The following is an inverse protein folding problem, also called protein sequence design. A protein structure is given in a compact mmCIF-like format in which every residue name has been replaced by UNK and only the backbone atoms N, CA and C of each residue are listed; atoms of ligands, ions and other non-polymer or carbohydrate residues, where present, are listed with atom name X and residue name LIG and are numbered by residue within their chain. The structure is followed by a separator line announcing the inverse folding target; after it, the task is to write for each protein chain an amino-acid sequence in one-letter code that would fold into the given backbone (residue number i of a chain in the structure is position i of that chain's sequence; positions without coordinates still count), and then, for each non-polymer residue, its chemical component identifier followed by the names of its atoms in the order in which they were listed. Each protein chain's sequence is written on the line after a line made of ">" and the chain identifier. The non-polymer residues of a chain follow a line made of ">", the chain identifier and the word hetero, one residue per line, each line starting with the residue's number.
data_IF_805000198893
#
_entry.id   IF_805000198893
#
_cell.length_a   1.000
_cell.length_b   1.000
_cell.length_c   1.000
_cell.angle_alpha   90.00
_cell.angle_beta   90.00
_cell.angle_gamma   90.00
#
_symmetry.space_group_name_H-M   'P 1'
#
loop_
_entity.id
_entity.type
_entity.pdbx_description
1 polymer ?
#
# COMPACT_ATOMS: atom_id res chain seq x y z
N UNK A 1 -14.43 16.66 18.82
CA UNK A 1 -13.62 16.15 19.50
C UNK A 1 -13.03 14.89 17.61
N UNK A 2 -11.82 15.31 17.23
CA UNK A 2 -11.67 14.71 15.66
C UNK A 2 -11.21 13.31 16.19
N UNK A 3 -12.40 12.37 15.89
CA UNK A 3 -12.15 11.35 16.13
C UNK A 3 -11.60 10.06 15.22
N UNK A 4 -10.68 10.64 14.25
CA UNK A 4 -10.23 10.04 13.36
C UNK A 4 -8.35 9.62 13.28
N UNK A 5 -7.80 10.15 13.99
CA UNK A 5 -6.24 10.20 13.89
C UNK A 5 -5.46 10.23 15.23
N UNK A 6 -5.29 9.63 16.03
CA UNK A 6 -4.08 9.56 16.63
C UNK A 6 -2.62 9.61 16.62
N UNK A 7 -2.05 10.99 17.17
CA UNK A 7 -0.59 11.65 16.91
C UNK A 7 -0.38 10.67 18.44
N UNK A 8 -0.99 10.43 19.31
CA UNK A 8 -0.25 9.97 20.48
C UNK A 8 -0.08 8.84 20.58
N UNK A 9 -1.26 7.90 20.12
CA UNK A 9 -0.91 6.27 19.79
C UNK A 9 0.62 6.28 18.78
N UNK A 10 0.26 6.61 17.44
CA UNK A 10 1.27 6.82 16.26
C UNK A 10 2.90 7.33 16.80
N UNK A 11 2.71 7.91 17.91
CA UNK A 11 4.27 8.13 18.35
C UNK A 11 4.57 7.39 19.39
N UNK A 12 3.63 6.57 20.10
CA UNK A 12 4.08 5.29 20.94
C UNK A 12 4.65 3.83 19.85
N UNK A 13 3.83 3.99 19.08
CA UNK A 13 4.13 3.10 17.73
C UNK A 13 5.83 3.55 17.13
N UNK A 14 5.76 4.35 17.03
CA UNK A 14 6.89 4.55 16.29
C UNK A 14 7.75 4.94 17.02
N UNK A 15 7.95 4.57 18.83
CA UNK A 15 8.95 4.35 19.60
C UNK A 15 9.38 2.94 19.40
N UNK A 16 8.40 2.10 19.67
CA UNK A 16 8.14 0.95 19.77
C UNK A 16 8.53 0.46 18.71
N UNK A 17 8.86 0.64 17.16
CA UNK A 17 9.24 0.50 15.92
C UNK A 17 10.86 0.73 16.00
N UNK A 18 10.99 1.80 16.84
CA UNK A 18 12.37 2.17 16.70
C UNK A 18 13.13 1.07 17.77
N UNK A 19 12.57 0.54 18.44
CA UNK A 19 13.30 -0.27 19.62
C UNK A 19 13.10 -1.49 18.78
N UNK A 20 12.48 -1.91 17.84
CA UNK A 20 12.58 -3.33 17.54
C UNK A 20 11.43 -4.01 18.22
N UNK A 21 10.35 -3.20 18.38
CA UNK A 21 9.40 -3.70 19.46
C UNK A 21 8.33 -3.85 18.44
N UNK A 22 7.43 -4.69 18.22
CA UNK A 22 6.83 -5.27 17.02
C UNK A 22 6.54 -5.33 15.68
N UNK A 23 5.59 -5.43 14.89
CA UNK A 23 5.86 -5.82 13.82
C UNK A 23 5.65 -4.64 12.02
N UNK A 24 6.41 -4.62 11.47
CA UNK A 24 5.89 -4.12 10.10
C UNK A 24 5.55 -5.24 9.29
N UNK A 25 4.32 -4.85 9.42
CA UNK A 25 3.28 -5.55 7.91
C UNK A 25 3.08 -5.19 6.86
N UNK A 26 3.40 -5.59 5.57
CA UNK A 26 3.03 -5.51 4.43
C UNK A 26 1.47 -6.30 4.43
N UNK A 27 0.08 -5.33 4.44
CA UNK A 27 -0.98 -5.98 4.15
C UNK A 27 -1.85 -5.99 2.77
N UNK A 28 -1.99 -7.13 2.58
CA UNK A 28 -3.09 -7.48 0.79
C UNK A 28 -4.35 -8.06 1.06
N UNK A 29 -4.97 -7.78 0.38
CA UNK A 29 -6.52 -8.88 0.06
C UNK A 29 -6.17 -9.58 -0.86
N UNK A 30 -6.79 -10.91 -0.89
CA UNK A 30 -6.22 -11.96 -1.65
C UNK A 30 -7.87 -12.77 -1.97
N UNK A 31 -8.92 -12.51 -2.91
CA UNK A 31 -9.62 -13.02 -2.63
C UNK A 31 -10.26 -13.40 -4.61
N UNK A 32 -11.34 -14.12 -4.84
CA UNK A 32 -11.88 -14.51 -6.13
C UNK A 32 -10.83 -15.53 -6.88
N UNK A 33 -11.46 -16.04 -7.74
CA UNK A 33 -10.43 -17.09 -8.51
C UNK A 33 -9.84 -16.64 -9.56
N UNK A 34 -9.29 -15.43 -9.82
CA UNK A 34 -8.24 -15.25 -10.75
C UNK A 34 -7.10 -15.27 -10.25
N UNK A 35 -6.44 -16.36 -11.25
CA UNK A 35 -4.91 -16.68 -11.61
C UNK A 35 -4.03 -15.56 -10.92
N UNK A 36 -4.01 -15.03 -11.54
CA UNK A 36 -3.08 -13.26 -11.71
C UNK A 36 -3.05 -13.22 -10.54
N UNK A 37 -3.86 -12.72 -9.74
CA UNK A 37 -3.71 -12.19 -8.11
C UNK A 37 -2.99 -13.02 -7.27
N UNK A 38 -3.08 -14.47 -7.72
CA UNK A 38 -2.79 -15.59 -6.37
C UNK A 38 -1.06 -15.86 -6.76
N UNK A 39 -0.81 -15.69 -8.14
CA UNK A 39 0.54 -15.80 -8.60
C UNK A 39 1.63 -14.31 -8.74
N UNK A 40 0.49 -13.38 -8.45
CA UNK A 40 1.05 -11.96 -7.56
C UNK A 40 1.56 -12.12 -6.00
N UNK A 41 0.53 -12.56 -5.42
CA UNK A 41 0.85 -13.07 -4.45
C UNK A 41 2.01 -13.52 -3.66
N UNK A 42 2.15 -15.23 -4.54
CA UNK A 42 3.21 -15.87 -4.81
C UNK A 42 4.73 -15.05 -4.66
N UNK A 43 4.72 -14.14 -5.89
CA UNK A 43 5.84 -13.47 -5.79
C UNK A 43 5.97 -12.25 -5.04
N UNK A 44 5.01 -11.60 -4.91
CA UNK A 44 5.41 -11.09 -3.58
C UNK A 44 5.80 -11.28 -2.55
N UNK A 45 5.42 -12.71 -1.77
CA UNK A 45 5.92 -13.09 -0.59
C UNK A 45 7.53 -13.26 -0.76
N UNK A 46 7.90 -14.08 -2.46
CA UNK A 46 9.34 -14.12 -2.50
C UNK A 46 10.04 -13.00 -2.25
N UNK A 47 10.02 -11.99 -2.83
CA UNK A 47 10.40 -10.64 -2.58
C UNK A 47 10.06 -10.02 -1.55
N UNK A 48 9.49 -10.28 -0.69
CA UNK A 48 9.48 -10.09 0.78
C UNK A 48 10.63 -10.55 1.61
N UNK A 49 10.61 -12.12 1.67
CA UNK A 49 11.98 -12.89 2.06
C UNK A 49 12.73 -12.32 1.68
N UNK A 50 13.26 -11.69 0.10
CA UNK A 50 14.16 -11.55 -0.33
C UNK A 50 15.10 -10.40 0.60
N UNK A 51 13.91 -9.36 -0.35
CA UNK A 51 14.26 -7.62 -0.06
C UNK A 51 13.96 -7.10 0.90
N UNK A 52 12.67 -7.44 1.74
CA UNK A 52 12.11 -7.43 3.20
C UNK A 52 12.52 -7.08 4.21
N UNK A 53 14.02 -7.60 4.85
CA UNK A 53 13.81 -9.09 6.20
C UNK A 53 13.22 -7.75 7.44
N UNK A 54 12.52 -6.93 7.81
CA UNK A 54 12.27 -6.39 8.73
C UNK A 54 10.78 -6.14 8.32
N UNK A 55 10.31 -6.96 7.55
CA UNK A 55 8.57 -7.15 7.05
C UNK A 55 8.26 -8.19 7.04
N UNK A 56 6.68 -8.76 7.48
CA UNK A 56 5.97 -9.77 7.51
C UNK A 56 5.31 -9.69 6.46
N UNK A 57 4.77 -10.09 5.46
CA UNK A 57 3.49 -10.30 4.31
C UNK A 57 2.51 -11.29 5.23
N UNK A 58 1.25 -10.09 5.16
CA UNK A 58 -0.04 -10.28 6.00
C UNK A 58 -1.08 -10.51 4.95
N UNK A 59 -1.56 -11.68 4.60
CA UNK A 59 -2.83 -11.87 3.78
C UNK A 59 -3.93 -12.22 4.09
N UNK A 60 -5.55 -11.64 3.54
CA UNK A 60 -6.30 -11.52 4.11
C UNK A 60 -7.66 -12.53 3.16
N UNK A 61 -7.18 -13.09 3.18
CA UNK A 61 -8.20 -14.06 2.73
C UNK A 61 -9.48 -14.97 2.28
N UNK A 62 -9.88 -14.86 1.00
CA UNK A 62 -11.74 -15.89 1.05
C UNK A 62 -11.04 -17.32 0.84
N UNK A 63 -12.09 -18.09 0.82
CA UNK A 63 -12.23 -19.65 0.69
C UNK A 63 -12.12 -19.79 -0.75
N UNK A 64 -12.30 -18.95 -1.44
CA UNK A 64 -12.09 -19.37 -2.92
C UNK A 64 -10.66 -19.06 -3.48
N UNK A 65 -9.88 -19.06 -2.94
CA UNK A 65 -8.20 -19.30 -3.02
C UNK A 65 -8.06 -20.25 -2.94
N UNK A 66 -7.35 -21.15 -3.96
CA UNK A 66 -7.09 -22.60 -3.99
C UNK A 66 -6.37 -23.08 -2.67
N UNK A 67 -6.33 -24.29 -2.10
CA UNK A 67 -5.68 -24.56 -0.87
C UNK A 67 -4.20 -24.65 -1.23
N UNK A 68 -4.06 -25.21 -2.47
CA UNK A 68 -2.46 -25.12 -3.34
C UNK A 68 -1.98 -24.28 -3.18
N UNK A 69 -2.38 -23.12 -3.26
CA UNK A 69 -2.07 -21.66 -3.37
C UNK A 69 -1.23 -21.27 -1.76
N UNK A 70 -2.65 -21.47 -1.01
CA UNK A 70 -2.66 -21.21 0.25
C UNK A 70 -1.16 -21.73 0.99
N UNK A 71 -0.91 -23.36 0.72
CA UNK A 71 0.12 -24.01 0.95
C UNK A 71 1.31 -23.44 0.67
N UNK A 72 1.31 -22.71 -0.29
CA UNK A 72 2.79 -22.48 -1.49
C UNK A 72 3.40 -21.29 -0.36
N UNK A 73 2.12 -20.21 -0.23
CA UNK A 73 2.07 -19.02 0.74
C UNK A 73 2.70 -19.12 2.17
N UNK A 74 1.49 -20.41 2.60
CA UNK A 74 2.50 -20.92 4.02
C UNK A 74 4.22 -21.09 4.11
N UNK A 75 4.21 -21.90 3.00
CA UNK A 75 5.86 -22.42 3.19
C UNK A 75 6.75 -21.41 2.32
N UNK A 76 6.11 -19.68 2.53
CA UNK A 76 7.26 -18.85 2.28
C UNK A 76 6.91 -17.47 3.40
N UNK A 77 6.45 -18.46 4.64
CA UNK A 77 6.34 -17.49 5.89
C UNK A 77 5.25 -16.58 5.85
N UNK A 78 4.34 -16.92 5.17
CA UNK A 78 3.22 -15.53 4.74
C UNK A 78 2.39 -15.23 5.90
N UNK A 79 1.87 -14.95 6.64
CA UNK A 79 0.90 -14.51 7.72
C UNK A 79 -0.40 -14.67 7.16
N UNK A 80 -1.05 -15.90 6.76
CA UNK A 80 -2.53 -15.97 6.33
C UNK A 80 -3.60 -15.94 7.38
N UNK A 81 -4.70 -14.43 6.98
CA UNK A 81 -6.02 -14.75 7.94
C UNK A 81 -6.95 -14.87 7.08
N UNK A 82 -7.54 -16.22 7.22
CA UNK A 82 -9.04 -15.99 6.75
C UNK A 82 -9.90 -15.32 6.81
N UNK A 83 -10.59 -14.82 5.75
CA UNK A 83 -11.98 -13.77 5.86
C UNK A 83 -13.22 -14.68 5.57
N UNK A 84 -14.47 -14.01 5.67
CA UNK A 84 -15.26 -14.80 5.32
C UNK A 84 -16.17 -13.66 4.57
N UNK A 85 -16.52 -13.61 3.36
CA UNK A 85 -17.50 -13.06 2.75
C UNK A 85 -18.71 -13.60 3.13
N UNK A 86 -19.53 -12.24 3.62
CA UNK A 86 -21.13 -12.74 3.99
C UNK A 86 -21.66 -13.43 2.43
N UNK A 87 -23.00 -14.03 3.19
CA UNK A 87 -23.70 -14.44 2.06
C UNK A 87 -23.62 -13.80 0.59
N UNK A 88 -24.16 -12.58 1.09
CA UNK A 88 -24.05 -11.47 -0.06
C UNK A 88 -22.94 -10.45 -0.51
N UNK A 89 -21.91 -10.70 -0.08
CA UNK A 89 -20.99 -9.75 -0.49
C UNK A 89 -19.56 -10.54 -1.16
N UNK A 90 -19.93 -11.35 -2.18
CA UNK A 90 -18.69 -12.08 -2.67
C UNK A 90 -17.53 -11.27 -3.33
N UNK A 91 -17.82 -10.23 -3.84
CA UNK A 91 -17.38 -9.53 -4.89
C UNK A 91 -16.64 -8.16 -4.31
N UNK A 92 -17.23 -7.18 -3.11
CA UNK A 92 -17.16 -6.26 -2.69
C UNK A 92 -15.98 -5.95 -1.57
N UNK A 93 -16.27 -7.04 -0.64
CA UNK A 93 -16.14 -6.65 0.90
C UNK A 93 -14.51 -6.65 0.69
N UNK A 94 -14.09 -7.68 -0.08
CA UNK A 94 -12.25 -8.09 -0.27
C UNK A 94 -11.70 -7.17 -0.40
N UNK A 95 -12.11 -5.88 -1.09
CA UNK A 95 -11.20 -4.53 -1.43
C UNK A 95 -10.74 -4.19 0.02
N UNK A 96 -11.74 -4.28 1.48
CA UNK A 96 -11.46 -3.85 2.28
C UNK A 96 -10.90 -4.46 3.72
N UNK A 97 -10.45 -6.00 3.56
CA UNK A 97 -10.10 -6.69 4.35
C UNK A 97 -8.51 -6.06 4.73
N UNK A 98 -7.73 -5.61 3.77
CA UNK A 98 -6.24 -5.65 4.17
C UNK A 98 -6.33 -4.63 5.40
N UNK A 99 -7.27 -3.72 5.47
CA UNK A 99 -7.52 -2.37 6.23
C UNK A 99 -7.44 -2.89 7.98
N UNK A 100 -7.62 -4.42 7.61
CA UNK A 100 -8.08 -4.55 9.17
C UNK A 100 -6.62 -4.73 9.71
N UNK A 101 -5.35 -4.55 9.29
CA UNK A 101 -3.88 -4.30 9.71
C UNK A 101 -4.03 -3.04 10.64
N UNK A 102 -4.74 -2.40 10.83
CA UNK A 102 -5.65 -1.03 11.96
C UNK A 102 -5.63 -1.56 13.24
N UNK A 103 -6.35 -2.74 13.17
CA UNK A 103 -6.89 -3.97 14.40
C UNK A 103 -5.75 -4.14 15.47
N UNK A 104 -4.55 -4.72 14.71
CA UNK A 104 -3.54 -5.24 15.37
C UNK A 104 -2.49 -4.39 16.36
N UNK A 105 -2.95 -4.39 17.20
CA UNK A 105 -1.82 -3.14 18.33
C UNK A 105 -0.68 -3.64 18.47
N UNK A 106 -0.26 -4.75 17.87
CA UNK A 106 1.37 -5.58 17.54
C UNK A 106 1.64 -4.47 16.81
N UNK A 107 1.31 -4.49 15.68
CA UNK A 107 1.59 -3.56 14.26
C UNK A 107 2.28 -2.24 14.72
N UNK A 108 3.55 -2.39 14.42
CA UNK A 108 4.32 -0.70 15.02
C UNK A 108 4.42 0.08 12.92
N UNK A 109 4.38 -0.26 12.06
CA UNK A 109 4.32 0.26 11.14
C UNK A 109 3.64 -1.02 9.93
N UNK A 110 2.60 -0.35 8.96
CA UNK A 110 2.20 -1.19 8.23
C UNK A 110 2.45 -0.90 6.16
N UNK A 111 2.06 -1.44 5.59
CA UNK A 111 2.22 -0.81 3.98
C UNK A 111 0.51 -1.70 3.34
N UNK A 112 -0.19 -0.82 2.87
CA UNK A 112 -1.03 -1.46 1.99
C UNK A 112 -0.63 -1.52 0.68
N UNK A 113 -0.96 -2.85 -0.05
CA UNK A 113 -0.65 -3.45 -1.66
C UNK A 113 -1.42 -4.28 -2.17
N UNK A 114 -2.15 -3.80 -3.14
CA UNK A 114 -2.36 -4.60 -4.11
C UNK A 114 -2.34 -5.83 -4.86
N UNK A 115 -2.65 -7.83 -4.51
CA UNK A 115 -2.24 -8.13 -5.04
C UNK A 115 -1.58 -8.49 -6.18
N UNK A 116 -2.25 -8.18 -7.36
CA UNK A 116 -1.73 -7.27 -8.67
C UNK A 116 -0.32 -6.41 -8.72
N UNK A 117 0.02 -5.60 -7.73
CA UNK A 117 1.15 -4.45 -8.00
C UNK A 117 2.15 -5.20 -7.81
N UNK A 118 3.59 -4.75 -8.46
CA UNK A 118 4.51 -5.53 -8.14
C UNK A 118 5.16 -4.62 -6.92
N UNK A 119 6.11 -5.68 -5.95
CA UNK A 119 6.97 -4.71 -4.71
C UNK A 119 8.75 -4.82 -5.73
N UNK A 120 8.77 -3.47 -6.10
CA UNK A 120 9.88 -2.74 -6.62
C UNK A 120 11.01 -2.47 -5.74
N UNK A 121 12.31 -2.53 -6.00
CA UNK A 121 13.40 -1.42 -5.39
C UNK A 121 12.84 -0.12 -5.21
N UNK A 122 12.76 0.50 -5.72
CA UNK A 122 12.10 1.71 -5.95
C UNK A 122 11.35 2.30 -5.55
N UNK A 123 10.25 1.40 -5.34
CA UNK A 123 9.33 1.67 -4.13
C UNK A 123 9.93 1.07 -2.39
N UNK A 124 10.76 0.23 -2.27
CA UNK A 124 11.49 0.00 -1.26
C UNK A 124 12.28 1.02 -0.94
N UNK A 125 12.93 2.00 -1.39
CA UNK A 125 13.80 2.85 -1.07
C UNK A 125 12.92 4.13 -0.61
N UNK A 126 11.81 4.33 -1.42
CA UNK A 126 11.00 4.98 -1.01
C UNK A 126 10.21 5.17 0.64
N UNK A 127 10.07 3.68 0.67
CA UNK A 127 9.13 3.67 2.13
C UNK A 127 10.92 3.30 3.29
N UNK A 128 11.89 3.05 3.10
CA UNK A 128 12.98 3.12 3.82
C UNK A 128 13.70 4.64 4.28
N UNK A 129 13.30 5.69 3.09
CA UNK A 129 13.80 6.93 3.35
C UNK A 129 12.62 7.66 4.21
N UNK A 130 10.70 7.31 3.90
CA UNK A 130 9.79 7.09 4.80
C UNK A 130 10.18 6.88 6.28
N UNK A 131 10.51 5.47 6.80
CA UNK A 131 11.09 4.86 7.88
C UNK A 131 12.26 6.21 8.91
N UNK A 132 13.23 6.72 7.79
CA UNK A 132 14.38 7.37 8.36
C UNK A 132 13.37 8.88 8.50
N UNK A 133 12.60 9.26 8.15
CA UNK A 133 12.22 10.22 8.61
C UNK A 133 11.36 11.00 9.66
N UNK A 134 10.97 9.35 10.04
CA UNK A 134 10.51 9.28 11.91
C UNK A 134 8.81 9.75 11.32
N UNK A 135 8.64 10.14 10.42
CA UNK A 135 7.19 10.69 9.52
C UNK A 135 5.71 9.33 9.97
N UNK A 136 4.33 9.65 10.06
CA UNK A 136 3.63 8.98 10.72
C UNK A 136 2.88 8.64 9.43
N UNK A 137 2.69 9.16 8.43
CA UNK A 137 2.08 8.41 7.10
C UNK A 137 2.99 9.29 5.69
N UNK A 138 2.42 7.68 4.72
CA UNK A 138 3.31 7.68 3.55
C UNK A 138 2.12 7.52 2.48
N UNK A 139 2.76 8.20 1.37
CA UNK A 139 1.95 8.11 -0.06
C UNK A 139 2.57 7.95 -0.97
N UNK A 140 2.41 7.00 -1.89
CA UNK A 140 3.32 6.82 -3.37
C UNK A 140 2.63 7.61 -4.81
N UNK A 141 3.09 7.87 -5.63
CA UNK A 141 2.72 8.53 -6.82
C UNK A 141 3.15 8.20 -7.56
N UNK A 142 3.82 6.80 -8.49
CA UNK A 142 4.74 7.23 -9.53
C UNK A 142 4.26 6.97 -10.66
N UNK A 143 3.27 7.42 -11.22
CA UNK A 143 3.08 7.22 -12.58
C UNK A 143 1.90 8.75 -12.84
N UNK A 144 1.63 9.26 -14.10
CA UNK A 144 0.96 10.35 -14.35
C UNK A 144 -0.87 10.12 -14.22
N UNK A 145 -0.49 8.87 -14.34
CA UNK A 145 -2.35 8.28 -13.61
C UNK A 145 -2.20 7.92 -12.43
N UNK A 146 -1.89 8.49 -11.42
CA UNK A 146 -1.68 8.45 -10.28
C UNK A 146 -2.27 9.78 -9.58
N UNK A 147 -3.09 10.38 -10.29
CA UNK A 147 -3.91 11.39 -10.21
C UNK A 147 -4.91 11.61 -8.93
N UNK A 148 -4.93 10.77 -8.18
CA UNK A 148 -5.63 10.51 -6.56
C UNK A 148 -5.02 10.71 -5.46
N UNK A 149 -5.24 11.36 -4.14
CA UNK A 149 -4.85 11.77 -2.94
C UNK A 149 -3.94 10.71 -2.33
N UNK A 150 -4.52 9.74 -2.63
CA UNK A 150 -4.00 8.30 -2.21
C UNK A 150 -4.59 7.05 -3.12
N UNK A 151 -4.15 6.32 -3.63
CA UNK A 151 -4.35 4.62 -4.41
C UNK A 151 -4.39 3.87 -3.48
N UNK A 152 -5.34 2.85 -3.16
CA UNK A 152 -5.38 1.78 -2.22
C UNK A 152 -4.32 1.12 -2.00
N UNK A 153 -3.32 0.57 -3.27
CA UNK A 153 -2.22 -0.11 -2.83
C UNK A 153 -1.00 0.66 -2.83
N UNK A 154 -0.95 1.77 -2.62
CA UNK A 154 0.59 2.82 -2.79
C UNK A 154 0.40 3.35 -1.48
N UNK A 155 0.04 3.23 0.26
CA UNK A 155 0.67 3.64 1.21
C UNK A 155 0.81 3.19 2.38
N UNK A 156 1.21 4.03 3.21
CA UNK A 156 1.60 3.11 4.72
C UNK A 156 1.63 3.83 5.77
N UNK A 157 1.46 3.25 7.23
CA UNK A 157 1.39 4.13 8.24
C UNK A 157 2.33 4.11 9.59
N UNK A 158 2.66 4.33 10.10
CA UNK A 158 2.80 4.31 12.05
C UNK A 158 1.41 3.18 12.00
N UNK A 159 1.48 2.12 13.32
CA UNK A 159 0.26 1.74 13.85
C UNK A 159 -0.15 2.68 14.86
N UNK A 160 -1.73 2.83 14.58
CA UNK A 160 -2.41 3.30 15.83
C UNK A 160 -2.80 5.12 15.05
N UNK A 161 -2.05 5.12 14.38
CA UNK A 161 -2.29 6.57 13.18
C UNK A 161 -3.31 6.60 13.36
N UNK A 162 -4.43 5.56 12.09
CA UNK A 162 -5.56 5.52 11.89
C UNK A 162 -6.20 4.68 12.91
N UNK A 163 -7.56 5.13 13.09
CA UNK A 163 -8.04 4.63 13.99
C UNK A 163 -9.49 2.95 13.62
N UNK A 164 -9.20 2.19 14.25
CA UNK A 164 -10.17 1.31 13.82
C UNK A 164 -11.27 1.81 13.37
N UNK A 165 -11.88 2.18 14.39
CA UNK A 165 -13.41 2.88 14.15
C UNK A 165 -13.80 3.28 13.25
N UNK A 166 -12.71 4.10 12.41
CA UNK A 166 -12.69 4.89 11.11
C UNK A 166 -14.05 3.79 9.56
N UNK A 167 -13.10 2.43 10.11
CA UNK A 167 -13.25 1.54 9.05
C UNK A 167 -14.95 0.76 9.24
N UNK A 168 -15.19 1.33 10.74
CA UNK A 168 -16.95 0.58 10.90
C UNK A 168 -17.77 1.02 9.68
N UNK A 169 -18.19 2.68 9.72
CA UNK A 169 -19.16 3.39 8.96
C UNK A 169 -18.64 2.32 7.50
N UNK A 170 -17.32 2.22 6.98
CA UNK A 170 -17.33 1.82 5.28
C UNK A 170 -17.84 0.73 5.17
N UNK A 171 -17.47 -0.65 6.26
CA UNK A 171 -17.79 -1.89 6.44
C UNK A 171 -18.90 -2.14 6.63
N UNK A 172 -19.65 -1.21 7.32
CA UNK A 172 -21.22 -1.38 6.98
C UNK A 172 -22.06 -0.90 5.51
N UNK A 173 -21.14 0.07 5.17
CA UNK A 173 -22.10 0.75 3.89
C UNK A 173 -21.72 -0.80 2.26
N UNK A 174 -20.83 -1.51 2.31
CA UNK A 174 -20.21 -2.15 1.60
C UNK A 174 -21.14 -3.42 0.69
N UNK A 175 -22.45 -3.49 1.77
CA UNK A 175 -23.54 -4.34 1.40
C UNK A 175 -24.48 -3.51 0.33
N UNK A 176 -24.22 -2.41 0.17
CA UNK A 176 -25.22 -1.58 -0.54
C UNK A 176 -24.36 -0.39 -2.15
N UNK A 177 -22.84 -0.90 -2.00
CA UNK A 177 -22.25 0.36 -3.12
C UNK A 177 -21.17 -0.48 -3.54
N UNK A 178 -21.12 -0.32 -5.43
CA UNK A 178 -20.38 -1.11 -5.59
C UNK A 178 -18.76 -0.51 -6.14
N UNK A 179 -17.90 -1.06 -6.36
CA UNK A 179 -16.56 -0.87 -7.00
C UNK A 179 -15.85 0.89 -6.65
N UNK A 180 -14.43 0.19 -5.83
CA UNK A 180 -13.43 1.15 -5.71
C UNK A 180 -13.50 1.82 -3.99
N UNK A 181 -14.18 0.95 -3.33
CA UNK A 181 -14.41 1.56 -1.64
C UNK A 181 -13.49 2.33 -0.87
N UNK A 182 -12.29 1.06 -1.16
CA UNK A 182 -10.95 1.39 -0.61
C UNK A 182 -10.39 2.92 -1.32
N UNK A 183 -10.67 3.44 -2.02
CA UNK A 183 -10.07 4.82 -2.16
C UNK A 183 -11.06 5.79 -1.79
N UNK A 184 -12.29 5.21 -1.77
CA UNK A 184 -13.43 6.17 -0.94
C UNK A 184 -13.32 6.41 0.21
N UNK A 185 -12.97 5.08 1.10
CA UNK A 185 -12.32 5.07 2.28
C UNK A 185 -11.40 6.10 2.44
N UNK A 186 -10.24 5.85 1.51
CA UNK A 186 -8.90 6.65 1.71
C UNK A 186 -9.08 8.56 1.51
N UNK A 187 -9.70 8.76 0.45
CA UNK A 187 -9.92 10.03 -0.08
C UNK A 187 -11.25 10.62 1.04
N UNK A 188 -12.19 10.01 1.51
CA UNK A 188 -13.40 10.81 2.48
C UNK A 188 -12.77 10.92 3.76
N UNK A 189 -12.07 9.61 4.14
CA UNK A 189 -11.88 9.32 6.05
C UNK A 189 -10.71 9.52 6.38
N UNK A 190 -9.76 9.14 5.26
CA UNK A 190 -8.48 8.99 6.21
C UNK A 190 -7.65 10.54 5.48
N UNK A 191 -7.93 10.82 4.46
CA UNK A 191 -6.94 12.17 3.33
C UNK A 191 -7.61 13.30 4.04
N UNK A 192 -8.42 13.62 4.84
CA UNK A 192 -9.46 14.85 5.23
C UNK A 192 -8.60 14.76 6.81
N UNK A 193 -7.85 14.05 7.26
CA UNK A 193 -7.38 13.62 8.44
C UNK A 193 -5.55 13.83 8.59
N UNK A 194 -4.72 13.36 7.44
CA UNK A 194 -3.62 13.03 7.21
C UNK A 194 -3.25 14.58 6.47
N UNK A 195 -3.95 15.46 5.38
CA UNK A 195 -3.05 15.92 4.21
C UNK A 195 -3.11 17.46 5.13
N UNK A 196 -3.56 17.63 6.23
CA UNK A 196 -3.20 19.35 7.14
C UNK A 196 -2.23 19.30 7.77
N UNK A 197 -1.56 17.90 7.90
CA UNK A 197 -0.30 17.72 8.78
C UNK A 197 1.08 17.74 7.93
N UNK A 198 1.33 18.46 7.75
CA UNK A 198 2.33 18.56 7.02
C UNK A 198 3.85 17.68 7.36
N UNK A 199 4.10 18.02 8.61
CA UNK A 199 5.19 17.51 9.55
C UNK A 199 4.69 15.80 9.86
N UNK A 200 3.86 15.04 9.56
CA UNK A 200 3.33 13.69 9.89
C UNK A 200 3.03 12.55 8.58
N UNK A 201 3.38 13.16 6.93
CA UNK A 201 3.46 12.93 6.11
C UNK A 201 4.25 12.95 5.58
N UNK A 202 4.77 11.96 4.53
CA UNK A 202 5.43 11.80 3.46
C UNK A 202 4.84 11.33 2.07
N UNK A 203 4.52 12.09 1.22
CA UNK A 203 4.45 11.89 -0.42
C UNK A 203 5.53 11.93 -1.35
N UNK A 204 6.07 10.77 -1.93
CA UNK A 204 6.77 10.41 -2.82
C UNK A 204 6.42 10.67 -4.53
N UNK A 205 6.53 11.52 -5.26
CA UNK A 205 5.54 11.82 -6.30
C UNK A 205 6.82 11.62 -7.63
N UNK A 206 6.53 11.41 -8.82
CA UNK A 206 7.05 11.74 -9.75
C UNK A 206 7.33 13.81 -10.52
N UNK A 207 5.88 14.27 -9.97
CA UNK A 207 6.52 15.39 -10.24
C UNK A 207 6.80 16.66 -9.02
N UNK A 208 7.16 16.41 -8.21
CA UNK A 208 7.07 17.28 -7.08
C UNK A 208 7.22 18.89 -6.77
N UNK A 209 7.77 19.51 -7.92
CA UNK A 209 7.79 20.88 -8.71
C UNK A 209 6.33 21.08 -8.98
N UNK A 210 5.54 20.37 -8.82
CA UNK A 210 4.10 20.36 -9.68
C UNK A 210 3.02 19.97 -8.42
N UNK A 211 3.49 19.17 -7.25
CA UNK A 211 2.50 18.68 -6.48
C UNK A 211 3.43 18.93 -5.24
N UNK A 212 2.38 18.40 -4.33
CA UNK A 212 3.27 18.76 -2.53
C UNK A 212 4.00 17.57 -2.70
N UNK A 213 5.29 17.51 -2.21
CA UNK A 213 5.63 15.51 -2.01
C UNK A 213 7.27 16.00 -2.65
N UNK A 214 7.99 14.58 -2.24
CA UNK A 214 9.24 14.63 -2.66
C UNK A 214 9.74 13.79 -3.67
N UNK A 215 10.19 13.74 -4.46
CA UNK A 215 11.34 12.64 -5.15
C UNK A 215 11.01 11.80 -4.85
N UNK A 216 11.11 10.28 -5.56
CA UNK A 216 11.61 8.91 -5.28
C UNK A 216 13.28 9.24 -5.12
N UNK A 217 14.14 8.28 -4.00
CA UNK A 217 15.22 8.19 -3.79
C UNK A 217 16.21 7.82 -4.77
N UNK A 218 15.35 7.42 -6.22
CA UNK A 218 15.95 6.70 -7.28
C UNK A 218 15.14 7.24 -8.52
N UNK A 219 16.08 7.11 -9.62
CA UNK A 219 15.65 7.07 -11.14
C UNK A 219 14.75 6.16 -11.19
N UNK A 220 13.95 6.15 -11.76
CA UNK A 220 13.41 5.20 -12.74
C UNK A 220 14.31 4.59 -13.97
N UNK A 221 14.60 3.54 -14.50
CA UNK A 221 15.76 2.84 -14.99
C UNK A 221 14.77 2.58 -16.70
N UNK A 222 13.50 2.40 -16.53
CA UNK A 222 12.60 2.67 -17.79
C UNK A 222 11.03 3.27 -17.89
N UNK A 223 10.53 3.65 -18.53
CA UNK A 223 9.39 4.38 -18.16
C UNK A 223 8.10 3.29 -17.75
N UNK A 224 7.98 2.34 -18.24
CA UNK A 224 7.32 1.03 -17.49
C UNK A 224 7.70 0.20 -16.15
N UNK A 225 9.05 0.99 -15.65
CA UNK A 225 9.54 0.49 -14.04
C UNK A 225 9.18 1.87 -12.99
N UNK A 226 7.21 1.37 -12.83
CA UNK A 226 7.17 2.68 -11.89
C UNK A 226 6.64 1.30 -10.68
N UNK A 227 6.54 2.15 -9.47
CA UNK A 227 6.01 1.87 -8.03
C UNK A 227 4.12 1.29 -8.42
N UNK A 228 3.59 0.42 -8.42
CA UNK A 228 2.10 -0.14 -8.21
C UNK A 228 2.14 -0.75 -9.72
N UNK A 229 3.16 -0.84 -10.65
CA UNK A 229 2.94 -1.32 -11.45
C UNK A 229 2.12 -2.75 -11.69
N UNK A 230 1.08 -3.22 -12.19
CA UNK A 230 0.63 -4.61 -12.55
C UNK A 230 1.10 -5.81 -12.92
N UNK A 231 0.87 -6.87 -12.26
CA UNK A 231 1.61 -7.88 -12.97
C UNK A 231 0.38 -8.34 -14.11
N UNK A 232 1.17 -8.15 -15.31
CA UNK A 232 0.54 -8.35 -16.57
C UNK A 232 1.79 -9.56 -17.33
N UNK A 233 1.35 -10.93 -17.13
CA UNK A 233 1.35 -12.07 -17.40
C UNK A 233 1.44 -12.38 -18.97
N UNK A 234 0.25 -11.76 -19.60
CA UNK A 234 -0.14 -12.21 -20.83
C UNK A 234 -0.22 -11.34 -22.05
N UNK A 235 0.21 -9.86 -21.67
CA UNK A 235 0.46 -8.70 -22.00
C UNK A 235 1.34 -7.71 -21.44
N UNK A 236 2.51 -7.73 -21.86
CA UNK A 236 3.52 -6.71 -21.40
C UNK A 236 2.85 -5.44 -22.09
N UNK A 237 2.57 -4.56 -20.84
CA UNK A 237 1.49 -3.40 -21.15
C UNK A 237 2.58 -2.56 -21.58
N UNK A 238 2.53 -2.28 -23.10
CA UNK A 238 2.87 -1.32 -24.21
C UNK A 238 2.31 -0.38 -24.88
N UNK A 239 1.04 -0.57 -24.02
CA UNK A 239 -0.15 0.11 -24.70
C UNK A 239 0.39 1.88 -23.59
N UNK A 240 0.33 1.61 -22.55
CA UNK A 240 0.64 2.80 -21.58
C UNK A 240 1.83 3.45 -21.53
N UNK A 241 2.82 3.22 -22.38
CA UNK A 241 4.05 4.12 -22.60
C UNK A 241 3.66 5.45 -22.88
N UNK A 242 3.01 6.38 -21.70
CA UNK A 242 2.48 7.87 -21.41
C UNK A 242 4.14 8.25 -21.06
N UNK A 243 4.31 9.27 -22.02
CA UNK A 243 5.56 9.99 -21.85
C UNK A 243 6.33 10.27 -19.98
N UNK A 244 6.92 9.77 -19.57
CA UNK A 244 7.04 9.69 -18.20
C UNK A 244 8.13 10.70 -17.79
N UNK A 245 8.32 11.58 -18.86
CA UNK A 245 9.40 12.11 -18.34
C UNK A 245 9.49 13.12 -17.46
N UNK A 246 10.35 13.22 -16.74
CA UNK A 246 10.51 14.45 -15.53
C UNK A 246 10.26 15.39 -16.23
N UNK A 247 9.47 16.48 -15.56
CA UNK A 247 9.94 17.83 -15.96
C UNK A 247 10.86 18.55 -16.10
N UNK A 248 11.62 19.35 -16.72
CA UNK A 248 12.88 19.33 -16.31
C UNK A 248 13.52 20.48 -14.92
N UNK A 249 12.48 21.65 -14.86
CA UNK A 249 12.49 21.73 -13.48
C UNK A 249 12.61 21.07 -12.01
N UNK A 250 11.37 19.72 -12.30
CA UNK A 250 11.99 18.99 -11.40
C UNK A 250 12.91 17.69 -11.25
N UNK A 251 13.85 18.01 -11.98
CA UNK A 251 14.93 16.58 -12.14
C UNK A 251 16.15 17.38 -10.95
N UNK A 252 16.23 16.42 -10.26
CA UNK A 252 17.15 16.28 -9.09
C UNK A 252 18.45 16.46 -10.01
N UNK A 253 18.90 15.79 -11.23
CA UNK A 253 19.87 15.32 -11.79
C UNK A 253 19.54 15.65 -13.31
N UNK A 254 20.38 16.80 -14.35
CA UNK A 254 20.03 16.67 -15.51
C UNK A 254 20.01 15.71 -16.14
N UNK A 255 20.30 14.42 -16.05
CA UNK A 255 20.08 13.01 -16.56
C UNK A 255 18.68 12.32 -16.28
N UNK A 256 18.49 12.40 -15.21
CA UNK A 256 16.95 12.10 -14.86
C UNK A 256 16.20 12.27 -15.80
N UNK A 257 15.85 12.05 -16.81
CA UNK A 257 14.59 12.70 -17.68
C UNK A 257 13.77 11.56 -17.53
N UNK A 258 13.58 10.10 -16.36
CA UNK A 258 12.63 9.52 -16.18
C UNK A 258 12.61 9.71 -14.53
N UNK A 259 11.77 10.31 -13.84
CA UNK A 259 11.40 10.27 -12.25
C UNK A 259 11.21 9.05 -12.15
#
# INVERSE_FOLDING_TARGET
>A
MRRGVSLQEASAQLARDAAGLGQRVIAMSLYGTDAEFWFGAIEKAVLVQRDWPTWSLRIYHDNLVPNKMLSVLRSLDVNLVPESAGVHAHDHAGHLWHFKVLEDANVTRYLVRDADARLSKRGKRAVDEWIQSGLYFHVMRDHPLHGIEILAGMWGAVGGLIRPQMLEPVMKSVAEVPLNEDEVFLRDFVWPHVRNHTHSRTIHTIAPCLNIGALFPTRRLAPQDFVGKKYDYVNDFEGMATNTDCPEVCRPHKDWVQC
#
